data_IF_614002577534
#
_entry.id   IF_614002577534
#
_cell.length_a   1.000
_cell.length_b   1.000
_cell.length_c   1.000
_cell.angle_alpha   90.00
_cell.angle_beta   90.00
_cell.angle_gamma   90.00
#
_symmetry.space_group_name_H-M   'P 1'
#
loop_
_entity.id
_entity.type
_entity.pdbx_description
1 polymer ?
#
# COMPACT_ATOMS: atom_id res chain seq x y z
N UNK A 1 14.92 -14.59 -3.13
CA UNK A 1 14.73 -14.60 -2.07
C UNK A 1 13.63 -13.21 -2.13
N UNK A 2 12.58 -13.50 -1.92
CA UNK A 2 11.61 -12.73 -1.22
C UNK A 2 12.14 -11.66 -0.45
N UNK A 3 12.97 -10.56 -1.10
CA UNK A 3 13.14 -9.27 0.00
C UNK A 3 11.75 -8.25 0.75
N UNK A 4 11.89 -8.56 1.63
CA UNK A 4 10.52 -7.90 2.61
C UNK A 4 11.45 -7.09 3.76
N UNK A 5 10.58 -5.86 4.06
CA UNK A 5 10.85 -5.38 5.25
C UNK A 5 10.53 -6.39 6.54
N UNK A 6 10.75 -5.74 7.80
CA UNK A 6 10.99 -6.65 9.27
C UNK A 6 9.44 -5.72 9.40
N UNK A 7 8.36 -6.66 9.65
CA UNK A 7 6.86 -5.75 10.30
C UNK A 7 6.81 -5.67 11.99
N UNK A 8 7.04 -4.56 11.97
CA UNK A 8 6.65 -3.88 13.62
C UNK A 8 5.43 -4.48 13.73
N UNK A 9 5.10 -4.74 15.35
CA UNK A 9 4.02 -5.00 16.43
C UNK A 9 2.72 -4.03 15.46
N UNK A 10 3.24 -3.06 15.82
CA UNK A 10 1.81 -1.79 15.40
C UNK A 10 1.70 -2.18 13.91
N UNK A 11 2.84 -1.98 12.62
CA UNK A 11 2.26 -2.57 11.81
C UNK A 11 1.61 -3.42 10.96
N UNK A 12 2.02 -4.87 11.78
CA UNK A 12 1.06 -5.95 12.25
C UNK A 12 -0.39 -5.64 12.47
N UNK A 13 -0.45 -4.88 13.18
CA UNK A 13 -1.79 -4.27 13.83
C UNK A 13 -2.98 -3.65 13.18
N UNK A 14 -1.71 -2.78 12.23
CA UNK A 14 -2.93 -1.85 10.87
C UNK A 14 -3.25 -3.22 9.95
N UNK A 15 -2.44 -4.07 9.38
CA UNK A 15 -2.64 -5.00 8.14
C UNK A 15 -3.57 -5.67 8.66
N UNK A 16 -3.96 -6.43 10.18
CA UNK A 16 -5.20 -6.81 10.60
C UNK A 16 -5.87 -6.50 10.72
N UNK A 17 -6.13 -5.00 10.94
CA UNK A 17 -7.39 -3.90 11.13
C UNK A 17 -7.61 -3.67 9.91
N UNK A 18 -6.94 -3.72 8.74
CA UNK A 18 -6.83 -3.60 7.51
C UNK A 18 -7.89 -4.67 6.63
N UNK A 19 -7.52 -5.89 7.42
CA UNK A 19 -8.09 -7.35 6.75
C UNK A 19 -9.71 -7.78 7.36
N UNK A 20 -9.68 -7.10 8.61
CA UNK A 20 -11.23 -7.47 9.08
C UNK A 20 -11.85 -5.98 8.34
N UNK A 21 -11.23 -4.80 8.05
CA UNK A 21 -12.13 -4.11 7.27
C UNK A 21 -13.21 -4.47 6.27
N UNK A 22 -11.37 -5.22 5.11
CA UNK A 22 -12.42 -5.95 4.16
C UNK A 22 -13.34 -6.83 4.38
N UNK A 23 -12.93 -7.85 5.44
CA UNK A 23 -13.79 -9.15 5.76
C UNK A 23 -15.34 -8.15 6.14
N UNK A 24 -15.73 -6.71 6.43
CA UNK A 24 -16.78 -6.39 6.91
C UNK A 24 -17.56 -6.25 5.34
N UNK A 25 -16.76 -5.46 4.91
CA UNK A 25 -17.04 -5.00 2.94
C UNK A 25 -17.76 -5.89 2.43
N UNK A 26 -16.99 -6.99 2.30
CA UNK A 26 -17.06 -8.30 1.91
C UNK A 26 -19.32 -8.83 2.15
N UNK A 27 -19.02 -8.72 3.32
CA UNK A 27 -20.11 -9.64 4.51
C UNK A 27 -21.49 -8.72 4.21
N UNK A 28 -21.09 -7.42 4.08
CA UNK A 28 -22.15 -6.49 3.98
C UNK A 28 -22.60 -6.58 2.19
N UNK A 29 -21.22 -7.12 1.81
CA UNK A 29 -21.73 -6.94 -0.10
C UNK A 29 -21.58 -5.61 -0.91
N UNK A 30 -20.60 -4.56 0.11
CA UNK A 30 -20.34 -3.56 -1.07
C UNK A 30 -19.33 -3.42 -1.79
N UNK A 31 -17.94 -4.75 -1.47
CA UNK A 31 -17.27 -4.81 -2.48
C UNK A 31 -17.50 -6.40 -3.21
N UNK A 32 -18.44 -6.42 -4.39
CA UNK A 32 -18.75 -7.27 -5.38
C UNK A 32 -16.87 -7.36 -6.17
N UNK A 33 -17.25 -8.79 -6.22
CA UNK A 33 -15.79 -9.18 -7.45
C UNK A 33 -14.66 -8.66 -6.60
N UNK A 34 -13.94 -7.99 -7.80
CA UNK A 34 -12.57 -7.19 -7.56
C UNK A 34 -12.80 -5.44 -7.41
N UNK A 35 -14.29 -5.23 -7.24
CA UNK A 35 -14.68 -3.74 -6.69
C UNK A 35 -14.39 -3.36 -4.89
N UNK A 36 -13.90 -2.34 -5.33
CA UNK A 36 -13.13 -2.02 -3.78
C UNK A 36 -12.15 -1.96 -3.21
N UNK A 37 -11.23 -0.66 -3.16
CA UNK A 37 -10.00 -0.83 -3.36
C UNK A 37 -9.30 -0.16 -1.78
N UNK A 38 -8.29 -0.73 -0.95
CA UNK A 38 -7.98 0.05 -0.01
C UNK A 38 -6.53 0.68 0.31
N UNK A 39 -6.20 1.98 0.71
CA UNK A 39 -4.76 2.12 0.78
C UNK A 39 -4.64 3.28 1.79
N UNK A 40 -3.89 3.00 2.76
CA UNK A 40 -3.17 3.77 4.01
C UNK A 40 -1.62 4.04 4.62
N UNK A 41 -1.74 5.63 4.63
CA UNK A 41 -0.76 5.98 4.59
C UNK A 41 0.14 5.38 6.29
N UNK A 42 1.29 3.95 5.94
CA UNK A 42 2.10 3.61 6.88
C UNK A 42 3.21 4.20 6.98
N UNK A 43 3.84 5.17 6.90
CA UNK A 43 5.35 5.85 6.96
C UNK A 43 5.61 5.98 7.72
N UNK A 44 4.77 6.38 9.22
CA UNK A 44 5.33 6.04 10.35
C UNK A 44 5.45 4.39 11.42
N UNK A 45 5.17 3.92 10.71
CA UNK A 45 5.55 2.06 11.08
C UNK A 45 6.59 1.56 10.34
N UNK A 46 7.18 2.54 9.27
CA UNK A 46 8.29 1.73 8.75
C UNK A 46 9.68 2.05 9.27
N UNK A 47 10.20 1.12 9.16
CA UNK A 47 11.69 1.23 9.77
C UNK A 47 12.72 2.40 9.38
N UNK A 48 13.20 3.15 10.01
CA UNK A 48 13.68 4.44 9.33
C UNK A 48 14.96 4.20 8.81
N UNK A 49 15.75 2.71 9.28
CA UNK A 49 16.85 2.06 8.68
C UNK A 49 16.38 1.07 7.55
N UNK A 50 16.23 1.86 6.27
CA UNK A 50 15.71 1.01 5.03
C UNK A 50 17.01 1.42 4.67
N UNK A 51 17.99 1.36 4.89
CA UNK A 51 19.55 1.89 4.42
C UNK A 51 19.92 1.54 2.70
N UNK A 52 19.08 0.75 2.23
CA UNK A 52 18.88 0.43 0.98
C UNK A 52 17.46 0.34 0.15
N UNK A 53 16.85 1.01 0.00
CA UNK A 53 15.95 1.17 -1.18
C UNK A 53 16.12 0.18 -2.68
N UNK A 54 17.28 0.77 -2.94
CA UNK A 54 17.80 -0.51 -4.21
C UNK A 54 17.73 -1.59 -3.76
N UNK A 55 17.48 -2.73 -2.83
CA UNK A 55 17.56 -3.44 -2.60
C UNK A 55 16.01 -4.19 -3.04
N UNK A 56 15.20 -3.07 -2.51
CA UNK A 56 13.88 -3.84 -3.28
C UNK A 56 13.55 -3.28 -4.44
N UNK A 57 12.73 -4.23 -5.47
CA UNK A 57 11.99 -4.24 -6.19
C UNK A 57 11.52 -2.98 -7.03
N UNK A 58 11.37 -2.12 -7.88
CA UNK A 58 10.70 -0.79 -8.06
C UNK A 58 10.54 -1.01 -9.44
N UNK A 59 9.13 0.26 -9.65
CA UNK A 59 8.68 0.02 -10.94
C UNK A 59 8.28 1.57 -11.07
N UNK A 60 8.22 2.06 -11.97
CA UNK A 60 7.93 3.55 -12.72
C UNK A 60 6.63 3.54 -12.39
N UNK A 61 6.26 4.61 -11.62
CA UNK A 61 4.97 5.64 -11.75
C UNK A 61 4.91 6.32 -12.70
N UNK A 62 4.07 6.13 -13.46
CA UNK A 62 3.91 7.18 -14.99
C UNK A 62 3.28 8.44 -14.70
N UNK A 63 3.26 8.92 -13.68
CA UNK A 63 2.60 10.37 -12.89
C UNK A 63 3.34 10.40 -11.89
N UNK A 64 4.18 11.93 -11.58
CA UNK A 64 5.10 12.08 -10.35
C UNK A 64 3.90 12.49 -9.68
N UNK A 65 4.64 12.38 -8.00
CA UNK A 65 4.11 12.83 -6.94
C UNK A 65 4.96 13.37 -5.69
N UNK A 66 5.89 14.42 -6.07
CA UNK A 66 6.84 14.52 -5.65
C UNK A 66 6.90 15.34 -3.99
N UNK A 67 5.39 15.39 -3.46
CA UNK A 67 5.00 15.97 -2.19
C UNK A 67 4.92 14.64 -1.12
N UNK A 68 4.83 13.88 -2.03
CA UNK A 68 4.76 12.11 -1.31
C UNK A 68 6.03 11.30 -1.50
N UNK A 69 6.91 12.13 -1.92
CA UNK A 69 8.41 11.75 -1.54
C UNK A 69 8.63 11.16 -0.56
N UNK A 70 9.18 9.81 -0.28
CA UNK A 70 9.45 8.79 1.01
C UNK A 70 8.24 8.50 1.81
N UNK A 71 7.05 8.77 1.52
CA UNK A 71 6.41 8.38 2.11
C UNK A 71 5.98 7.15 1.79
N UNK A 72 5.15 6.57 2.54
CA UNK A 72 5.20 4.86 2.38
C UNK A 72 3.45 3.97 2.55
N UNK A 73 3.05 3.46 1.28
CA UNK A 73 1.68 3.09 1.32
C UNK A 73 1.26 1.36 1.78
N UNK A 74 0.53 1.19 2.67
CA UNK A 74 -0.69 -0.45 2.06
C UNK A 74 -1.36 0.01 1.08
N UNK A 75 -0.92 -0.75 -0.08
CA UNK A 75 -1.92 -0.44 -1.16
C UNK A 75 -2.47 -1.71 -1.47
N UNK A 76 -4.05 -2.14 -2.12
CA UNK A 76 -4.25 -3.40 -2.32
C UNK A 76 -4.18 -3.55 -4.20
N UNK A 77 -3.41 -4.78 -4.43
CA UNK A 77 -3.15 -5.09 -5.61
C UNK A 77 -4.22 -5.22 -7.26
N UNK A 78 -3.70 -5.32 -8.43
CA UNK A 78 -4.95 -5.00 -8.81
C UNK A 78 -5.74 -6.76 -9.02
N UNK A 79 -6.96 -6.20 -9.47
CA UNK A 79 -7.91 -8.02 -9.19
C UNK A 79 -7.62 -8.11 -7.88
N UNK A 80 -7.14 -7.60 -6.71
CA UNK A 80 -7.56 -7.93 -5.23
C UNK A 80 -9.44 -8.01 -5.34
N UNK A 81 -9.54 -8.68 -4.33
CA UNK A 81 -10.82 -9.39 -3.72
C UNK A 81 -10.75 -9.05 -2.30
N UNK A 82 -12.06 -8.27 -1.28
CA UNK A 82 -11.93 -8.17 -0.53
C UNK A 82 -12.12 -9.07 0.91
N UNK A 83 -12.57 -10.02 0.33
CA UNK A 83 -12.67 -11.30 0.39
C UNK A 83 -11.26 -12.45 0.88
N UNK A 84 -10.25 -12.26 -0.40
CA UNK A 84 -8.89 -12.62 -0.13
C UNK A 84 -8.19 -11.72 0.53
N UNK A 85 -8.29 -10.21 0.46
CA UNK A 85 -7.35 -9.42 1.55
C UNK A 85 -7.74 -9.54 2.85
N UNK A 86 -9.28 -10.19 3.52
CA UNK A 86 -9.48 -10.99 4.48
C UNK A 86 -8.32 -11.81 5.02
N UNK A 87 -8.27 -12.85 4.31
CA UNK A 87 -7.53 -13.81 4.82
C UNK A 87 -6.09 -14.47 4.37
N UNK A 88 -5.68 -13.13 3.62
CA UNK A 88 -4.20 -13.55 3.48
C UNK A 88 -3.86 -11.86 2.83
N UNK A 89 -3.82 -10.90 3.26
CA UNK A 89 -3.39 -9.54 2.97
C UNK A 89 -2.23 -9.41 2.59
N UNK A 90 -0.64 -10.38 2.68
CA UNK A 90 0.39 -10.51 1.90
C UNK A 90 0.31 -10.92 0.81
N UNK A 91 -1.17 -11.52 0.17
CA UNK A 91 -1.31 -12.12 -1.08
C UNK A 91 -1.74 -10.93 -2.01
N UNK A 92 -3.01 -9.76 -1.67
CA UNK A 92 -3.50 -8.97 -2.07
C UNK A 92 -3.17 -7.53 -1.68
N UNK A 93 -1.94 -6.98 -1.07
CA UNK A 93 -1.44 -6.44 -0.82
C UNK A 93 -0.44 -6.20 -1.37
N UNK A 94 0.51 -4.45 -0.85
CA UNK A 94 1.67 -4.64 -0.83
C UNK A 94 2.02 -3.24 -0.16
N UNK A 95 3.30 -3.14 0.39
CA UNK A 95 3.39 -1.94 1.17
C UNK A 95 4.94 -1.23 -0.04
N UNK A 96 4.43 -0.14 -0.38
CA UNK A 96 5.29 0.20 -1.28
C UNK A 96 5.89 1.91 -0.50
N UNK A 97 7.08 2.09 -0.83
CA UNK A 97 7.24 3.38 -0.57
C UNK A 97 8.08 4.52 -2.25
N UNK A 98 7.27 5.68 -2.39
CA UNK A 98 7.55 6.81 -3.28
C UNK A 98 8.88 6.76 -3.10
N UNK A 99 9.88 6.79 -4.04
CA UNK A 99 11.36 7.04 -4.35
C UNK A 99 11.62 8.58 -3.92
N UNK A 100 12.34 8.90 -3.49
CA UNK A 100 13.35 10.28 -3.81
C UNK A 100 13.36 10.70 -4.73
N UNK A 101 12.95 11.86 -5.37
CA UNK A 101 14.02 12.35 -6.20
C UNK A 101 13.77 11.83 -8.19
N UNK A 102 12.48 10.69 -7.40
CA UNK A 102 12.58 10.19 -9.54
C UNK A 102 10.90 9.63 -9.28
N UNK A 103 10.67 8.93 -10.42
CA UNK A 103 9.27 9.17 -10.61
C UNK A 103 9.43 7.08 -10.49
N UNK A 104 9.64 6.87 -9.43
CA UNK A 104 9.47 5.57 -9.05
C UNK A 104 8.70 4.81 -7.73
N UNK A 105 8.39 3.77 -7.73
CA UNK A 105 8.15 3.44 -5.93
C UNK A 105 8.88 1.95 -5.60
N UNK A 106 9.26 1.68 -4.87
CA UNK A 106 9.85 0.29 -4.72
C UNK A 106 8.38 -0.61 -3.54
N UNK A 107 8.80 -1.50 -3.80
CA UNK A 107 7.82 -2.88 -2.90
C UNK A 107 8.74 -3.33 -2.01
N UNK A 108 8.35 -3.16 -0.90
CA UNK A 108 8.63 -3.21 0.76
C UNK A 108 8.37 -4.55 1.31
N UNK A 109 6.62 -4.86 1.35
CA UNK A 109 6.56 -6.06 1.52
C UNK A 109 5.26 -6.38 0.65
N UNK A 110 4.91 -7.76 0.81
CA UNK A 110 3.83 -8.71 0.29
C UNK A 110 4.70 -9.93 -0.55
N UNK A 111 3.75 -11.30 -0.12
CA UNK A 111 4.03 -12.77 -0.77
C UNK A 111 4.68 -12.18 -2.32
N UNK A 112 3.91 -11.62 -3.03
CA UNK A 112 4.12 -11.27 -4.55
C UNK A 112 5.55 -9.97 -4.44
N UNK A 113 6.44 -9.84 -3.56
CA UNK A 113 7.32 -9.16 -3.43
C UNK A 113 8.18 -8.67 -4.65
N UNK A 114 7.85 -9.65 -5.41
CA UNK A 114 8.71 -9.89 -7.03
C UNK A 114 8.15 -7.99 -8.14
N UNK A 115 8.29 -8.42 -9.29
CA UNK A 115 7.92 -7.98 -9.92
C UNK A 115 6.77 -8.02 -10.59
N UNK A 116 6.05 -8.69 -10.33
CA UNK A 116 4.84 -9.72 -10.89
C UNK A 116 3.47 -9.49 -10.02
N UNK A 117 3.48 -8.24 -8.77
CA UNK A 117 2.54 -7.68 -8.17
C UNK A 117 2.17 -6.44 -8.78
N UNK A 118 1.23 -5.75 -8.92
CA UNK A 118 0.85 -4.37 -9.48
C UNK A 118 0.00 -4.55 -8.57
N UNK A 119 -0.13 -2.67 -7.96
CA UNK A 119 -0.54 -2.11 -7.50
C UNK A 119 -2.23 -2.05 -8.03
N UNK A 120 -3.33 -1.97 -7.23
CA UNK A 120 -4.50 -1.40 -8.09
C UNK A 120 -4.86 -0.20 -8.89
N UNK A 121 -5.14 -0.59 -10.34
CA UNK A 121 -5.12 0.48 -11.49
C UNK A 121 -5.48 1.57 -10.72
N UNK A 122 -6.34 1.65 -9.81
CA UNK A 122 -6.80 3.26 -9.37
C UNK A 122 -5.42 3.66 -8.26
N UNK A 123 -4.23 3.30 -8.86
CA UNK A 123 -2.89 4.05 -7.45
C UNK A 123 -3.42 5.18 -7.67
N UNK A 124 -3.68 6.35 -8.61
CA UNK A 124 -3.23 7.32 -9.43
C UNK A 124 -4.08 7.95 -8.28
N UNK A 125 -5.46 7.60 -7.96
CA UNK A 125 -6.70 8.74 -7.89
C UNK A 125 -6.52 8.43 -5.98
N UNK A 126 -5.86 7.40 -5.82
CA UNK A 126 -5.31 6.70 -4.12
C UNK A 126 -3.99 7.82 -3.83
N UNK A 127 -3.38 8.13 -4.03
CA UNK A 127 -2.00 8.71 -4.22
C UNK A 127 -2.48 10.50 -4.18
N UNK A 128 -3.48 10.91 -5.64
CA UNK A 128 -3.74 12.55 -5.32
C UNK A 128 -4.44 12.67 -4.41
N UNK A 129 -5.58 11.57 -3.73
CA UNK A 129 -5.71 12.31 -2.41
C UNK A 129 -5.35 12.18 -1.53
N UNK A 130 -4.31 11.19 -1.18
CA UNK A 130 -2.98 11.84 0.02
C UNK A 130 -2.51 12.58 -0.03
N UNK A 131 -1.82 12.95 -1.51
CA UNK A 131 -1.65 14.07 -1.25
C UNK A 131 -2.07 15.69 -1.16
N UNK A 132 -3.38 15.43 -1.54
CA UNK A 132 -4.13 16.76 -1.23
C UNK A 132 -4.58 16.76 0.69
N UNK A 133 -4.88 14.94 1.35
CA UNK A 133 -4.56 15.10 2.82
C UNK A 133 -3.37 15.52 3.27
N UNK A 134 -2.05 15.39 3.14
CA UNK A 134 -1.29 16.07 3.01
C UNK A 134 -0.94 17.41 2.67
N UNK A 135 -1.26 17.96 1.81
CA UNK A 135 -1.16 19.65 1.73
C UNK A 135 -2.30 20.12 2.14
N UNK A 136 -3.71 19.66 2.75
CA UNK A 136 -4.34 20.09 4.06
C UNK A 136 -4.32 20.10 5.28
N UNK A 137 -2.87 19.17 5.87
CA UNK A 137 -2.43 18.96 7.30
C UNK A 137 -3.64 17.88 7.82
N UNK A 138 -3.95 16.98 7.21
CA UNK A 138 -5.64 16.85 7.76
C UNK A 138 -4.96 15.17 8.17
N UNK A 139 -5.73 15.11 9.18
CA UNK A 139 -5.11 13.78 10.23
C UNK A 139 -5.45 12.37 9.53
N UNK A 140 -6.04 12.35 8.21
CA UNK A 140 -6.68 11.10 7.86
C UNK A 140 -5.81 10.46 7.52
N UNK A 141 -5.74 8.91 7.60
CA UNK A 141 -4.70 8.10 6.65
C UNK A 141 -5.10 7.21 5.44
N UNK A 142 -6.26 7.23 5.37
CA UNK A 142 -7.19 5.89 5.24
C UNK A 142 -7.66 6.38 3.94
N UNK A 143 -8.00 5.52 2.55
CA UNK A 143 -8.73 5.84 1.70
C UNK A 143 -9.38 4.12 1.20
N UNK A 144 -10.55 4.17 1.35
CA UNK A 144 -11.18 2.83 0.68
C UNK A 144 -12.41 3.39 -0.57
#
# INVERSE_FOLDING_TARGET
>A
MDKSIAVSQDLENIITDIAEVARILWKLGWAESNAGNISVNVTEHIPEDIRELNKFPSKEIDKSYPELSGFSFFITGAGARMRDLAKEPSGNACILRIAEKSNRYHILWGKKSGLDFEPTSEIHSHLSIHRFILEKKAPQKVII
#
